data_IF_253360676530
#
_entry.id   IF_253360676530
#
_cell.length_a   1.000
_cell.length_b   1.000
_cell.length_c   1.000
_cell.angle_alpha   90.00
_cell.angle_beta   90.00
_cell.angle_gamma   90.00
#
_symmetry.space_group_name_H-M   'P 1'
#
loop_
_entity.id
_entity.type
_entity.pdbx_description
1 polymer ?
#
# COMPACT_ATOMS: atom_id res chain seq x y z
N UNK A 1 -5.81 -27.70 -3.83
CA UNK A 1 -6.06 -26.91 -2.58
C UNK A 1 -5.77 -25.76 -2.77
N UNK A 2 -3.80 -25.78 -3.38
CA UNK A 2 -2.88 -24.65 -2.91
C UNK A 2 -3.55 -23.34 -4.46
N UNK A 3 -3.92 -24.40 -5.42
CA UNK A 3 -4.57 -23.59 -6.75
C UNK A 3 -5.87 -22.42 -6.51
N UNK A 4 -6.68 -23.25 -5.66
CA UNK A 4 -8.01 -22.62 -5.11
C UNK A 4 -7.88 -21.13 -3.86
N UNK A 5 -6.61 -21.67 -3.50
CA UNK A 5 -6.17 -20.64 -2.54
C UNK A 5 -5.93 -19.17 -3.35
N UNK A 6 -4.93 -19.55 -3.99
CA UNK A 6 -3.99 -18.55 -4.78
C UNK A 6 -5.05 -17.60 -5.58
N UNK A 7 -6.37 -18.21 -6.25
CA UNK A 7 -7.31 -17.36 -7.18
C UNK A 7 -8.15 -16.56 -6.02
N UNK A 8 -8.20 -17.22 -4.92
CA UNK A 8 -9.48 -16.39 -4.18
C UNK A 8 -8.34 -15.10 -3.45
N UNK A 9 -6.93 -15.20 -2.93
CA UNK A 9 -6.55 -14.46 -2.91
C UNK A 9 -6.04 -13.41 -3.49
N UNK A 10 -5.98 -13.71 -4.33
CA UNK A 10 -5.84 -12.53 -5.84
C UNK A 10 -6.92 -11.99 -6.18
N UNK A 11 -8.28 -12.94 -6.45
CA UNK A 11 -9.60 -12.30 -6.22
C UNK A 11 -10.05 -11.18 -5.20
N UNK A 12 -9.61 -11.60 -3.91
CA UNK A 12 -9.36 -10.32 -2.58
C UNK A 12 -8.52 -9.31 -3.02
N UNK A 13 -7.34 -9.64 -3.22
CA UNK A 13 -6.95 -8.20 -3.47
C UNK A 13 -6.93 -7.16 -4.46
N UNK A 14 -7.35 -8.10 -5.71
CA UNK A 14 -8.10 -7.13 -7.05
C UNK A 14 -9.27 -6.45 -6.49
N UNK A 15 -10.02 -7.29 -5.93
CA UNK A 15 -11.02 -6.44 -5.43
C UNK A 15 -11.09 -5.29 -4.20
N UNK A 16 -9.78 -5.49 -3.03
CA UNK A 16 -9.46 -4.07 -2.14
C UNK A 16 -9.37 -3.40 -2.69
N UNK A 17 -8.06 -3.43 -3.90
CA UNK A 17 -7.53 -2.52 -4.16
C UNK A 17 -8.01 -1.65 -5.27
N UNK A 18 -9.32 -2.41 -5.75
CA UNK A 18 -10.09 -1.80 -7.10
C UNK A 18 -10.93 -0.45 -6.37
N UNK A 19 -11.46 -0.94 -4.85
CA UNK A 19 -12.33 -0.34 -4.28
C UNK A 19 -11.85 0.74 -3.29
N UNK A 20 -10.70 0.62 -3.14
CA UNK A 20 -9.24 1.69 -2.49
C UNK A 20 -8.92 2.74 -3.84
N UNK A 21 -8.94 2.10 -5.04
CA UNK A 21 -8.60 3.25 -6.06
C UNK A 21 -9.88 3.97 -6.12
N UNK A 22 -10.79 3.51 -6.05
CA UNK A 22 -12.02 4.13 -6.54
C UNK A 22 -12.48 4.93 -5.13
N UNK A 23 -11.99 5.05 -4.38
CA UNK A 23 -12.33 6.08 -3.23
C UNK A 23 -11.85 7.32 -3.31
N UNK A 24 -12.93 8.80 -3.06
CA UNK A 24 -13.27 10.17 -3.89
C UNK A 24 -11.80 10.95 -3.24
N UNK A 25 -11.22 11.37 -3.98
CA UNK A 25 -10.32 12.26 -3.31
C UNK A 25 -10.46 13.45 -2.53
N UNK A 26 -11.80 13.67 -1.98
CA UNK A 26 -11.93 14.52 -1.41
C UNK A 26 -11.64 13.94 0.48
N UNK A 27 -11.85 12.68 0.42
CA UNK A 27 -10.92 12.16 1.90
C UNK A 27 -9.93 11.64 1.75
N UNK A 28 -9.33 11.83 0.59
CA UNK A 28 -7.60 11.45 0.69
C UNK A 28 -6.83 13.08 0.51
N UNK A 29 -7.68 14.38 0.48
CA UNK A 29 -7.01 15.53 0.35
C UNK A 29 -6.26 16.45 1.80
N UNK A 30 -6.11 15.54 2.35
CA UNK A 30 -5.53 15.60 3.57
C UNK A 30 -6.52 16.34 4.70
N UNK A 31 -7.28 16.43 4.85
CA UNK A 31 -8.58 17.15 5.63
C UNK A 31 -8.94 16.43 6.89
N UNK A 32 -9.20 14.98 6.50
CA UNK A 32 -9.47 13.74 7.38
C UNK A 32 -8.25 12.63 7.76
N UNK A 33 -7.65 13.33 9.01
CA UNK A 33 -6.68 12.12 10.10
C UNK A 33 -7.52 11.01 10.25
N UNK A 34 -6.96 10.11 9.70
CA UNK A 34 -7.26 8.45 10.34
C UNK A 34 -6.17 7.66 11.64
N UNK A 35 -4.99 8.60 11.41
CA UNK A 35 -4.13 8.35 12.38
C UNK A 35 -3.96 8.81 13.66
N UNK A 36 -3.99 7.86 14.51
CA UNK A 36 -4.29 7.56 16.12
C UNK A 36 -3.20 8.77 16.78
N UNK A 37 -2.16 8.73 16.69
CA UNK A 37 -0.89 9.37 16.84
C UNK A 37 -1.43 10.50 16.91
N UNK A 38 -1.82 11.12 15.44
CA UNK A 38 -1.62 12.39 15.18
C UNK A 38 -2.87 13.15 16.37
N UNK A 39 -4.08 12.15 16.38
CA UNK A 39 -5.20 12.16 16.82
C UNK A 39 -4.86 12.85 18.73
N UNK A 40 -4.05 11.90 19.22
CA UNK A 40 -3.93 11.83 20.40
C UNK A 40 -2.84 13.15 20.98
N UNK A 41 -1.78 12.75 20.57
CA UNK A 41 0.09 13.06 20.89
C UNK A 41 0.28 14.55 19.92
N UNK A 42 -0.45 14.82 18.75
CA UNK A 42 -1.05 15.84 18.19
C UNK A 42 0.48 16.45 17.30
N UNK A 43 1.17 15.32 17.00
CA UNK A 43 2.07 15.45 16.61
C UNK A 43 2.53 13.98 14.93
N UNK A 44 3.09 14.09 14.19
CA UNK A 44 3.03 13.46 13.08
C UNK A 44 3.73 12.47 13.54
N UNK A 45 4.04 11.19 13.14
CA UNK A 45 4.80 9.77 13.29
C UNK A 45 5.05 9.83 11.89
N UNK A 46 6.55 8.95 11.76
CA UNK A 46 6.83 8.23 10.64
C UNK A 46 5.92 7.54 9.60
N UNK A 47 5.04 7.18 9.91
CA UNK A 47 3.92 6.75 9.58
C UNK A 47 2.69 6.87 8.80
N UNK A 48 2.86 8.66 9.24
CA UNK A 48 1.29 10.13 8.92
C UNK A 48 1.29 10.00 7.74
N UNK A 49 0.24 10.08 6.90
CA UNK A 49 -0.02 10.29 5.22
C UNK A 49 0.09 9.09 4.67
N UNK A 50 0.52 7.54 5.19
CA UNK A 50 0.79 6.63 4.60
C UNK A 50 -0.24 5.71 3.61
N UNK A 51 -1.44 5.89 3.64
CA UNK A 51 -2.58 5.56 3.12
C UNK A 51 -2.77 6.93 2.10
N UNK A 52 -2.98 8.10 2.45
CA UNK A 52 -2.88 8.98 1.47
C UNK A 52 -1.69 8.59 0.23
N UNK A 53 -0.72 8.45 0.50
CA UNK A 53 0.20 8.54 0.08
C UNK A 53 0.51 7.46 -0.86
N UNK A 54 -0.09 6.34 -0.77
CA UNK A 54 -0.61 5.03 -1.76
C UNK A 54 -1.56 5.57 -2.55
N UNK A 55 -2.97 6.15 -2.47
CA UNK A 55 -3.54 6.83 -3.01
C UNK A 55 -2.86 7.34 -4.37
N UNK A 56 -2.25 8.27 -3.94
CA UNK A 56 -1.68 9.38 -4.21
C UNK A 56 -0.75 8.66 -5.86
N UNK A 57 0.45 8.11 -5.81
CA UNK A 57 0.87 7.12 -5.89
C UNK A 57 0.24 6.24 -7.00
N UNK A 58 -1.05 5.33 -6.58
CA UNK A 58 -1.49 4.83 -7.68
C UNK A 58 -2.36 5.34 -8.59
N UNK A 59 -2.61 6.86 -8.52
CA UNK A 59 -3.02 7.56 -9.20
C UNK A 59 -2.07 8.84 -9.60
N UNK A 60 -0.89 8.35 -10.11
CA UNK A 60 0.11 9.14 -10.66
C UNK A 60 0.75 9.89 -9.95
N UNK A 61 -0.19 10.85 -8.88
CA UNK A 61 0.12 11.90 -8.25
C UNK A 61 1.52 12.20 -7.03
N UNK A 62 2.62 11.96 -7.68
CA UNK A 62 4.22 12.16 -7.09
C UNK A 62 3.97 13.01 -5.97
N UNK A 63 3.86 14.40 -6.59
CA UNK A 63 4.58 15.83 -5.71
C UNK A 63 3.71 15.51 -5.05
N UNK A 64 2.30 15.12 -4.31
CA UNK A 64 1.68 14.90 -3.26
C UNK A 64 1.56 14.08 -2.40
N UNK A 65 1.92 12.60 -3.30
CA UNK A 65 2.54 11.73 -2.26
C UNK A 65 3.93 11.79 -1.36
N UNK A 66 4.82 12.88 -2.05
CA UNK A 66 5.88 13.30 -1.68
C UNK A 66 5.34 14.18 -0.26
N UNK A 67 4.73 15.28 -0.22
CA UNK A 67 4.30 15.87 0.74
C UNK A 67 3.44 15.08 1.74
N UNK A 68 2.26 14.06 1.31
CA UNK A 68 2.07 13.47 2.54
C UNK A 68 2.99 12.07 3.06
N UNK A 69 4.07 11.93 2.60
CA UNK A 69 4.70 11.34 3.30
C UNK A 69 6.27 10.97 2.40
N UNK A 70 7.21 11.14 2.90
CA UNK A 70 8.07 10.76 1.86
C UNK A 70 8.66 9.56 2.06
N UNK A 71 8.71 8.71 3.01
CA UNK A 71 9.35 7.17 3.23
C UNK A 71 7.85 6.72 2.08
N UNK A 72 6.96 6.96 1.49
CA UNK A 72 6.51 6.13 0.42
C UNK A 72 7.12 5.78 -0.55
N UNK A 73 7.66 6.73 -1.01
CA UNK A 73 8.38 5.76 -1.89
C UNK A 73 9.38 5.01 -1.44
N UNK A 74 9.56 4.17 -0.56
CA UNK A 74 10.40 3.03 -0.10
C UNK A 74 9.33 2.15 0.71
N UNK A 75 8.78 2.39 1.26
CA UNK A 75 7.38 1.61 2.15
C UNK A 75 6.17 1.21 0.90
N UNK A 76 5.84 2.01 -0.60
CA UNK A 76 5.00 1.21 -0.91
C UNK A 76 5.81 0.18 -2.04
N UNK A 77 6.55 0.43 -2.63
CA UNK A 77 7.41 -0.63 -3.37
C UNK A 77 7.85 -2.04 -2.18
N UNK A 78 8.31 -1.54 -1.36
CA UNK A 78 8.47 -2.51 -0.18
C UNK A 78 6.86 -3.91 0.11
N UNK A 79 5.89 -3.26 0.41
CA UNK A 79 4.79 -3.49 0.50
C UNK A 79 3.98 -4.09 -0.55
N UNK A 80 4.16 -3.81 -2.04
CA UNK A 80 3.76 -4.31 -3.32
C UNK A 80 4.65 -5.44 -3.46
N UNK A 81 5.84 -5.55 -3.03
CA UNK A 81 6.58 -6.37 -2.76
C UNK A 81 6.42 -7.60 -2.24
N UNK A 82 6.24 -7.32 -0.73
CA UNK A 82 6.15 -8.39 0.45
C UNK A 82 4.12 -8.67 -0.07
N UNK A 83 3.35 -8.13 -1.05
CA UNK A 83 2.04 -8.93 -1.68
C UNK A 83 2.33 -9.68 -2.53
N UNK A 84 3.54 -9.44 -3.44
CA UNK A 84 3.58 -10.04 -4.56
C UNK A 84 3.63 -11.64 -3.77
N UNK A 85 5.06 -11.26 -2.93
CA UNK A 85 5.49 -12.64 -1.97
C UNK A 85 4.52 -13.40 -1.53
N UNK A 86 3.59 -12.72 -0.85
CA UNK A 86 2.70 -13.75 -0.05
C UNK A 86 1.58 -13.82 -1.31
N UNK A 87 1.01 -13.54 -1.99
CA UNK A 87 0.05 -14.24 -2.82
C UNK A 87 0.70 -15.22 -4.23
N UNK A 88 1.89 -15.24 -5.12
CA UNK A 88 2.85 -16.03 -5.81
C UNK A 88 3.33 -17.07 -4.59
N UNK A 89 3.60 -17.11 -3.50
CA UNK A 89 4.71 -17.62 -2.66
C UNK A 89 5.69 -18.09 -3.44
N UNK A 90 6.09 -16.53 -3.78
CA UNK A 90 7.39 -16.84 -4.33
C UNK A 90 8.76 -17.54 -3.48
N UNK A 91 8.65 -18.60 -3.45
CA UNK A 91 9.96 -19.28 -3.07
C UNK A 91 11.05 -18.88 -3.28
N UNK A 92 11.93 -17.82 -2.55
CA UNK A 92 13.60 -17.49 -2.44
C UNK A 92 14.52 -18.47 -2.65
N UNK A 93 14.22 -19.95 -2.45
CA UNK A 93 15.27 -20.94 -2.49
C UNK A 93 15.20 -21.48 -4.22
N UNK A 94 14.02 -21.07 -5.40
CA UNK A 94 13.99 -20.92 -6.37
C UNK A 94 14.95 -19.86 -6.85
N UNK A 95 15.09 -18.72 -6.30
CA UNK A 95 15.76 -17.91 -7.11
C UNK A 95 17.03 -18.12 -6.52
N UNK A 96 17.80 -18.62 -5.88
CA UNK A 96 19.54 -18.82 -5.72
C UNK A 96 19.82 -20.07 -6.76
N UNK A 97 18.70 -20.60 -7.35
CA UNK A 97 19.38 -21.73 -8.45
C UNK A 97 19.98 -21.11 -9.85
N UNK A 98 19.52 -19.59 -10.17
CA UNK A 98 20.05 -18.59 -10.80
C UNK A 98 21.00 -18.31 -10.73
N UNK A 99 21.78 -18.23 -9.60
CA UNK A 99 23.28 -17.51 -9.32
C UNK A 99 24.22 -18.66 -9.20
#
# INVERSE_FOLDING_TARGET
>A
MLKFQKKIKFLLLSFGTFVFYNIPPEYMSGRYTVCLFRLILKRECFGCGTVRGFWCLLHLRFEEAFQFNQMIFITFPLSVFCILYWVFEMDFRKLKQFS
#
